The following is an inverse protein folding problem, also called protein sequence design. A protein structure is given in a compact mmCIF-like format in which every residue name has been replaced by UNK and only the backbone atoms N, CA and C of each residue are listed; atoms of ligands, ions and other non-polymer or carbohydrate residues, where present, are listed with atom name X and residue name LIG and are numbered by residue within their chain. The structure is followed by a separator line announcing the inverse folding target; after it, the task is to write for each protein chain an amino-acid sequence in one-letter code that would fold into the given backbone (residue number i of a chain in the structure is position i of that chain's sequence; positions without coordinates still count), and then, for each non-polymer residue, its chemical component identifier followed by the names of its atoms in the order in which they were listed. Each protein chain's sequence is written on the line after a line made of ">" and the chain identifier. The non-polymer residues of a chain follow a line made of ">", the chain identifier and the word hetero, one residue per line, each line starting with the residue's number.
data_IF_423499530939
#
_entry.id   IF_423499530939
#
_cell.length_a   1.000
_cell.length_b   1.000
_cell.length_c   1.000
_cell.angle_alpha   90.00
_cell.angle_beta   90.00
_cell.angle_gamma   90.00
#
_symmetry.space_group_name_H-M   'P 1'
#
loop_
_entity.id
_entity.type
_entity.pdbx_description
1 polymer ?
#
# COMPACT_ATOMS: atom_id res chain seq x y z
N UNK A 1 4.64 -11.47 -37.28
CA UNK A 1 4.20 -10.19 -36.30
C UNK A 1 3.22 -11.02 -35.05
N UNK A 2 3.69 -11.24 -33.99
CA UNK A 2 3.19 -12.12 -32.76
C UNK A 2 3.36 -10.84 -31.63
N UNK A 3 2.09 -10.43 -31.54
CA UNK A 3 1.14 -9.47 -30.22
C UNK A 3 1.26 -11.09 -29.24
N UNK A 4 1.17 -10.78 -28.02
CA UNK A 4 2.07 -9.37 -27.20
C UNK A 4 1.02 -10.29 -25.89
N UNK A 5 1.84 -10.98 -24.99
CA UNK A 5 1.84 -11.45 -23.55
C UNK A 5 0.49 -11.13 -23.34
N UNK A 6 -0.62 -12.06 -22.91
CA UNK A 6 -1.32 -11.40 -22.05
C UNK A 6 -1.04 -11.58 -20.51
N UNK A 7 -0.42 -10.47 -19.58
CA UNK A 7 -0.22 -9.91 -18.63
C UNK A 7 -1.81 -10.53 -17.87
N UNK A 8 -1.94 -11.77 -17.50
CA UNK A 8 -2.83 -12.44 -16.43
C UNK A 8 -2.70 -11.28 -15.09
N UNK A 9 -3.32 -10.89 -14.66
CA UNK A 9 -3.26 -10.05 -12.96
C UNK A 9 -3.57 -11.54 -12.01
N UNK A 10 -2.76 -12.25 -11.48
CA UNK A 10 -3.00 -13.12 -10.55
C UNK A 10 -3.05 -12.28 -9.49
N UNK A 11 -4.43 -13.15 -9.56
CA UNK A 11 -5.38 -13.27 -7.67
C UNK A 11 -5.37 -11.75 -6.91
N UNK A 12 -6.42 -10.93 -7.08
CA UNK A 12 -7.17 -9.78 -6.84
C UNK A 12 -7.19 -10.94 -5.13
N UNK A 13 -6.80 -10.86 -4.10
CA UNK A 13 -7.29 -11.33 -2.83
C UNK A 13 -8.17 -9.59 -2.19
N UNK A 14 -9.27 -9.62 -2.13
CA UNK A 14 -10.05 -8.58 -2.00
C UNK A 14 -10.59 -8.89 -0.42
N UNK A 15 -9.65 -8.40 0.36
CA UNK A 15 -10.15 -8.38 1.90
C UNK A 15 -10.76 -7.20 2.33
N UNK A 16 -12.29 -7.16 2.34
CA UNK A 16 -13.29 -6.38 1.91
C UNK A 16 -13.35 -6.08 3.88
N UNK A 17 -12.67 -5.18 4.12
CA UNK A 17 -13.36 -3.97 5.55
C UNK A 17 -14.84 -3.22 4.91
N UNK A 18 -15.86 -3.54 5.57
CA UNK A 18 -17.10 -2.83 4.82
C UNK A 18 -17.24 -1.37 4.38
N UNK A 19 -16.18 -0.55 4.97
CA UNK A 19 -16.22 0.61 4.52
C UNK A 19 -15.40 1.20 3.24
N UNK A 20 -14.93 0.52 2.79
CA UNK A 20 -14.13 1.00 1.62
C UNK A 20 -14.09 -0.31 0.39
N UNK A 21 -15.36 0.55 -0.36
CA UNK A 21 -15.89 -0.98 -1.26
C UNK A 21 -14.48 -0.98 -2.69
N UNK A 22 -14.06 0.39 -3.11
CA UNK A 22 -12.87 0.66 -3.90
C UNK A 22 -11.15 0.01 -3.31
N UNK A 23 -10.98 -0.07 -2.34
CA UNK A 23 -9.52 -0.31 -1.90
C UNK A 23 -9.18 -2.18 -2.59
N UNK A 24 -8.00 -2.09 -2.60
CA UNK A 24 -7.52 -3.56 -2.80
C UNK A 24 -5.96 -3.55 -2.89
N UNK A 25 -5.62 -4.51 -2.25
CA UNK A 25 -4.27 -5.27 -2.23
C UNK A 25 -3.65 -5.89 -3.68
N UNK A 26 -2.73 -5.35 -3.79
CA UNK A 26 -2.19 -5.86 -5.08
C UNK A 26 -0.74 -5.72 -5.86
N UNK A 27 0.20 -6.56 -6.22
CA UNK A 27 1.65 -6.20 -6.89
C UNK A 27 1.55 -5.80 -7.50
N UNK A 28 2.96 -4.92 -7.54
CA UNK A 28 3.44 -3.49 -8.46
C UNK A 28 4.40 -4.55 -9.45
N UNK A 29 5.02 -3.89 -10.39
CA UNK A 29 5.46 -4.46 -11.73
C UNK A 29 7.09 -5.28 -11.09
N UNK A 30 7.40 -4.84 -10.15
CA UNK A 30 8.39 -5.68 -9.48
C UNK A 30 7.67 -6.77 -8.58
N UNK A 31 6.66 -7.02 -8.21
CA UNK A 31 6.03 -8.06 -7.34
C UNK A 31 6.00 -7.69 -6.03
N UNK A 32 5.77 -6.15 -5.44
CA UNK A 32 5.90 -5.70 -4.20
C UNK A 32 4.32 -5.27 -3.93
N UNK A 33 4.13 -5.37 -2.84
CA UNK A 33 2.63 -5.09 -2.10
C UNK A 33 2.32 -3.55 -2.25
N UNK A 34 1.49 -3.34 -3.38
CA UNK A 34 0.94 -2.03 -3.22
C UNK A 34 -0.73 -2.39 -2.97
N UNK A 35 -1.00 -1.11 -2.54
CA UNK A 35 -2.60 -0.78 -2.00
C UNK A 35 -3.34 0.27 -3.35
N UNK A 36 -4.14 -0.19 -3.84
CA UNK A 36 -4.91 0.69 -4.58
C UNK A 36 -6.19 1.09 -4.18
N UNK A 37 -6.43 2.51 -4.38
CA UNK A 37 -7.88 2.65 -4.30
C UNK A 37 -8.70 3.55 -5.70
N UNK A 38 -9.63 2.76 -6.19
CA UNK A 38 -10.53 3.48 -6.96
C UNK A 38 -10.89 4.98 -6.85
N UNK A 39 -10.71 5.62 -7.45
CA UNK A 39 -11.48 6.76 -6.70
C UNK A 39 -12.75 7.41 -7.52
N UNK A 40 -13.16 6.56 -8.67
CA UNK A 40 -14.26 6.62 -9.24
C UNK A 40 -14.90 5.60 -8.86
N UNK A 41 -16.51 5.91 -8.69
CA UNK A 41 -17.38 4.20 -8.31
C UNK A 41 -17.63 3.92 -9.73
N UNK A 42 -17.74 4.20 -10.74
CA UNK A 42 -18.19 3.67 -11.83
C UNK A 42 -16.44 2.98 -12.36
N UNK A 43 -16.61 1.59 -11.94
CA UNK A 43 -15.17 1.10 -12.20
C UNK A 43 -14.17 1.52 -13.52
N UNK A 44 -13.50 2.72 -13.77
CA UNK A 44 -12.74 2.98 -14.66
C UNK A 44 -11.90 2.33 -14.51
N UNK A 45 -11.43 1.52 -15.63
CA UNK A 45 -10.18 0.79 -15.72
C UNK A 45 -8.49 1.48 -15.81
N UNK A 46 -8.06 1.18 -15.22
CA UNK A 46 -7.13 1.66 -14.86
C UNK A 46 -6.24 1.99 -16.10
N UNK A 47 -6.08 2.50 -17.22
CA UNK A 47 -5.47 2.15 -18.91
C UNK A 47 -3.75 2.60 -18.81
N UNK A 48 -3.23 3.12 -17.81
CA UNK A 48 -2.01 3.28 -17.41
C UNK A 48 -1.68 4.21 -16.18
N UNK A 49 -0.44 3.28 -15.27
CA UNK A 49 0.26 3.90 -13.98
C UNK A 49 0.61 5.32 -14.77
N UNK A 50 0.67 6.17 -13.42
CA UNK A 50 1.98 7.45 -13.44
C UNK A 50 3.26 6.58 -13.22
N UNK A 51 4.56 6.99 -12.80
CA UNK A 51 5.40 7.36 -12.04
C UNK A 51 5.05 7.21 -10.64
N UNK A 52 6.06 6.05 -9.79
CA UNK A 52 6.19 6.13 -8.42
C UNK A 52 6.57 7.63 -7.89
N UNK A 53 6.20 7.85 -6.92
CA UNK A 53 6.69 9.36 -6.28
C UNK A 53 6.40 9.31 -4.75
N UNK A 54 7.84 9.71 -4.41
CA UNK A 54 8.40 9.14 -2.76
C UNK A 54 7.60 10.78 -2.14
N UNK A 55 6.57 9.88 -1.22
CA UNK A 55 5.19 11.06 -0.53
C UNK A 55 6.42 11.97 0.27
N UNK A 56 7.83 12.28 0.26
CA UNK A 56 8.51 12.84 1.25
C UNK A 56 8.41 12.49 2.32
N UNK A 57 7.79 11.16 2.76
CA UNK A 57 7.65 10.61 4.42
C UNK A 57 8.52 8.91 4.25
N UNK A 58 9.42 10.05 4.93
CA UNK A 58 10.28 8.78 5.35
C UNK A 58 10.29 8.26 6.90
N UNK A 59 10.31 7.24 7.81
CA UNK A 59 10.15 7.01 8.91
C UNK A 59 11.66 5.96 9.22
N UNK A 60 11.99 6.00 10.64
CA UNK A 60 12.96 5.03 10.99
C UNK A 60 12.44 3.64 11.09
N UNK A 61 12.94 2.63 11.38
CA UNK A 61 12.52 1.11 11.06
C UNK A 61 11.88 0.96 12.92
N UNK A 62 12.96 1.82 13.94
CA UNK A 62 12.24 2.11 14.90
C UNK A 62 10.85 2.58 15.38
N UNK A 63 10.43 3.91 14.63
CA UNK A 63 9.74 4.77 14.75
C UNK A 63 8.40 3.77 13.66
N UNK A 64 8.64 3.42 12.92
CA UNK A 64 7.58 2.50 12.09
C UNK A 64 7.64 1.21 13.14
N UNK A 65 8.25 0.34 13.89
CA UNK A 65 7.59 -0.96 14.79
C UNK A 65 7.11 -0.01 16.01
N UNK A 66 7.24 1.27 16.60
CA UNK A 66 6.56 1.50 17.62
C UNK A 66 5.19 2.29 17.48
N UNK A 67 5.15 2.72 16.29
CA UNK A 67 3.67 3.20 15.93
C UNK A 67 2.66 1.54 15.31
N UNK A 68 3.43 0.67 14.38
CA UNK A 68 2.74 -0.67 14.93
C UNK A 68 2.46 -1.26 15.74
N UNK A 69 3.14 -1.18 16.86
CA UNK A 69 3.42 -2.16 18.09
C UNK A 69 2.17 -1.43 18.80
N UNK A 70 2.04 -0.46 18.79
CA UNK A 70 1.42 0.91 19.63
C UNK A 70 -0.26 0.58 18.33
N UNK A 71 -0.53 0.61 17.23
CA UNK A 71 -1.36 0.37 16.75
C UNK A 71 -2.24 -1.03 16.76
N UNK A 72 -1.28 -2.11 16.53
CA UNK A 72 -2.00 -3.56 17.42
C UNK A 72 -2.94 -3.27 19.00
N UNK A 73 -1.72 -2.63 19.67
CA UNK A 73 -2.52 -2.64 20.75
C UNK A 73 -3.86 -1.67 21.34
N UNK A 74 -3.33 -0.56 20.84
CA UNK A 74 -4.78 0.91 21.11
C UNK A 74 -5.35 0.78 19.55
N UNK A 75 -5.60 -0.13 18.29
CA UNK A 75 -6.05 0.24 17.09
C UNK A 75 -5.43 1.68 15.96
N UNK A 76 -5.75 0.84 14.79
CA UNK A 76 -4.75 1.53 13.94
C UNK A 76 -5.15 3.23 14.06
N UNK A 77 -6.14 3.99 14.54
CA UNK A 77 -6.53 5.57 14.21
C UNK A 77 -5.70 6.23 15.38
N UNK A 78 -4.96 5.42 16.13
CA UNK A 78 -3.88 5.85 17.19
C UNK A 78 -2.37 6.56 16.61
N UNK A 79 -2.55 6.35 15.63
CA UNK A 79 -0.52 5.87 14.85
C UNK A 79 -1.23 6.66 13.72
N UNK A 80 -2.06 6.77 13.30
CA UNK A 80 -2.54 7.52 11.50
C UNK A 80 -1.24 8.81 11.59
N UNK A 81 -1.22 9.96 12.49
CA UNK A 81 -0.61 10.55 12.70
C UNK A 81 0.93 10.97 12.05
N UNK A 82 1.28 9.78 12.97
CA UNK A 82 2.81 9.57 12.74
C UNK A 82 3.31 9.16 10.97
N UNK A 83 2.71 8.69 10.33
CA UNK A 83 2.80 8.10 9.23
C UNK A 83 2.55 9.08 7.86
N UNK A 84 2.17 9.83 8.30
CA UNK A 84 1.49 10.88 6.90
C UNK A 84 0.52 10.48 6.09
N UNK A 85 0.37 9.05 6.33
CA UNK A 85 -0.81 8.78 4.76
C UNK A 85 -1.54 8.73 5.49
N UNK A 86 -2.98 8.63 4.54
CA UNK A 86 -4.27 8.40 4.36
C UNK A 86 -4.58 7.16 5.42
N UNK A 87 -5.75 6.98 6.26
CA UNK A 87 -6.09 5.80 7.06
C UNK A 87 -5.84 4.96 6.28
N UNK A 88 -6.89 4.38 5.27
CA UNK A 88 -6.87 3.40 4.52
C UNK A 88 -5.69 3.06 3.66
N UNK A 89 -4.69 3.68 3.64
CA UNK A 89 -3.43 3.47 2.61
C UNK A 89 -2.79 2.70 4.03
N UNK A 90 -2.73 2.88 4.96
CA UNK A 90 -1.54 2.95 6.53
C UNK A 90 -2.59 1.10 6.62
N UNK A 91 -3.47 1.10 6.83
CA UNK A 91 -4.54 0.20 7.07
C UNK A 91 -4.31 -1.21 6.76
N UNK A 92 -4.05 -0.85 5.38
CA UNK A 92 -4.81 -1.82 4.21
C UNK A 92 -2.93 -2.16 3.69
N UNK A 93 -2.02 -1.92 4.05
CA UNK A 93 -0.80 -1.94 3.67
C UNK A 93 -0.23 -2.88 5.01
N UNK A 94 -0.82 -2.32 5.97
CA UNK A 94 -0.50 -3.75 7.12
C UNK A 94 -1.06 -4.91 6.90
N UNK A 95 -2.25 -4.87 6.49
CA UNK A 95 -2.78 -5.98 6.09
C UNK A 95 -2.82 -6.63 5.42
N UNK A 96 -1.78 -6.27 4.09
CA UNK A 96 -1.16 -6.45 3.09
C UNK A 96 0.28 -7.08 3.46
N UNK A 97 0.81 -6.73 4.64
CA UNK A 97 1.86 -7.16 4.86
C UNK A 97 2.02 -7.91 5.95
N UNK A 98 0.60 -8.66 6.45
CA UNK A 98 -0.03 -9.37 7.46
C UNK A 98 0.84 -9.26 9.21
N UNK A 99 0.53 -7.84 8.88
CA UNK A 99 1.02 -7.78 10.70
C UNK A 99 0.74 -7.80 11.91
N UNK A 100 -0.96 -8.49 12.07
CA UNK A 100 -1.57 -9.63 12.84
C UNK A 100 -1.30 -10.78 12.65
N UNK A 101 -0.30 -11.54 12.20
CA UNK A 101 0.23 -12.85 12.12
C UNK A 101 1.37 -13.04 12.73
N UNK A 102 2.41 -12.04 13.13
CA UNK A 102 3.63 -12.17 13.75
C UNK A 102 4.16 -12.42 15.23
N UNK A 103 2.68 -12.40 15.74
CA UNK A 103 2.81 -12.52 17.21
C UNK A 103 2.96 -11.63 17.87
N UNK A 104 4.20 -11.51 18.85
CA UNK A 104 4.56 -11.03 20.02
C UNK A 104 5.52 -9.10 19.16
N UNK A 105 6.00 -9.45 18.18
CA UNK A 105 6.63 -8.11 17.71
C UNK A 105 6.18 -8.02 16.22
N UNK A 106 4.83 -7.58 15.97
CA UNK A 106 4.59 -6.71 14.25
C UNK A 106 5.00 -5.95 14.13
N UNK A 107 5.34 -5.51 14.62
CA UNK A 107 6.41 -3.77 14.24
C UNK A 107 7.15 -4.05 14.06
N UNK A 108 8.46 -4.66 14.62
CA UNK A 108 9.51 -5.15 14.04
C UNK A 108 9.94 -6.22 12.86
N UNK A 109 8.75 -7.08 12.59
CA UNK A 109 8.51 -7.46 11.35
C UNK A 109 8.16 -7.00 10.30
N UNK A 110 7.18 -6.12 10.24
CA UNK A 110 6.47 -5.09 9.42
C UNK A 110 7.37 -4.26 9.17
N UNK A 111 8.14 -3.33 9.75
CA UNK A 111 9.48 -2.63 9.22
C UNK A 111 10.31 -2.60 8.84
N UNK A 112 10.69 -4.39 9.26
CA UNK A 112 11.73 -4.83 8.18
C UNK A 112 11.46 -5.30 6.86
N UNK A 113 10.16 -5.41 6.80
CA UNK A 113 9.68 -5.94 5.88
C UNK A 113 9.47 -4.89 4.48
N UNK A 114 9.12 -3.63 5.72
CA UNK A 114 9.29 -2.20 4.63
C UNK A 114 10.57 -1.74 3.83
N UNK A 115 11.53 -2.21 4.67
CA UNK A 115 12.74 -1.33 4.63
C UNK A 115 13.06 -2.24 3.84
N UNK A 116 12.99 -1.67 2.30
CA UNK A 116 13.26 -2.74 1.23
C UNK A 116 15.16 -2.70 1.04
N UNK A 117 15.71 -1.50 1.21
CA UNK A 117 16.85 -0.95 0.63
C UNK A 117 17.61 -1.64 2.00
N UNK A 118 17.04 -2.07 3.37
CA UNK A 118 17.90 -2.41 4.62
C UNK A 118 18.62 -1.36 5.19
N UNK A 119 18.26 0.14 5.07
CA UNK A 119 18.96 1.20 5.40
C UNK A 119 18.08 2.09 6.36
N UNK A 120 18.05 1.13 7.46
CA UNK A 120 16.60 1.47 8.47
C UNK A 120 15.65 2.71 8.05
N UNK A 121 15.37 2.86 7.33
CA UNK A 121 13.98 3.56 7.14
C UNK A 121 12.94 2.96 5.73
N UNK A 122 12.17 3.84 5.92
CA UNK A 122 10.86 3.29 5.57
C UNK A 122 10.46 4.36 4.88
N UNK A 123 10.30 4.05 3.63
CA UNK A 123 9.75 5.41 2.31
C UNK A 123 8.71 5.14 1.71
N UNK A 124 7.72 6.33 1.20
CA UNK A 124 6.21 5.99 1.25
C UNK A 124 6.44 6.56 0.01
N UNK A 125 5.92 5.49 -0.94
CA UNK A 125 5.80 5.66 -2.26
C UNK A 125 4.02 6.03 -2.77
N UNK A 126 3.89 7.15 -3.67
CA UNK A 126 2.44 7.12 -3.93
C UNK A 126 2.29 7.18 -5.80
N UNK A 127 1.35 6.81 -6.33
CA UNK A 127 1.22 6.78 -7.57
C UNK A 127 0.09 7.31 -8.22
N UNK A 128 -0.32 7.76 -9.44
CA UNK A 128 -1.65 7.69 -9.96
C UNK A 128 -1.87 7.25 -11.01
N UNK A 129 -3.37 6.54 -11.12
CA UNK A 129 -3.38 5.42 -12.07
C UNK A 129 -4.46 6.22 -12.75
N UNK A 130 -4.59 6.35 -14.28
CA UNK A 130 -5.34 7.04 -15.52
C UNK A 130 -6.38 6.28 -16.19
N UNK A 131 -7.50 7.07 -16.48
CA UNK A 131 -8.26 6.09 -17.59
C UNK A 131 -7.57 6.55 -18.87
N UNK A 132 -8.14 5.93 -20.04
CA UNK A 132 -7.90 6.05 -21.34
C UNK A 132 -8.13 7.73 -21.87
N UNK A 133 -9.10 9.00 -21.02
CA UNK A 133 -8.82 9.71 -21.17
C UNK A 133 -7.81 10.51 -20.16
N UNK A 134 -7.06 9.90 -20.06
CA UNK A 134 -6.04 10.65 -19.02
C UNK A 134 -6.42 11.08 -17.64
N UNK A 135 -7.40 11.07 -17.13
CA UNK A 135 -8.08 10.97 -16.50
C UNK A 135 -8.15 9.90 -15.12
N UNK A 136 -7.60 10.81 -13.69
CA UNK A 136 -7.07 10.07 -12.63
C UNK A 136 -8.35 9.47 -11.99
N UNK A 137 -8.10 8.37 -11.98
CA UNK A 137 -8.94 7.39 -11.31
C UNK A 137 -8.47 6.29 -9.89
N UNK A 138 -7.49 6.44 -9.95
CA UNK A 138 -6.77 5.64 -9.08
C UNK A 138 -5.68 5.78 -8.10
N UNK A 139 -5.77 6.07 -6.99
CA UNK A 139 -4.41 6.57 -6.35
C UNK A 139 -3.95 5.02 -5.70
N UNK A 140 -2.40 5.20 -5.67
CA UNK A 140 -1.74 3.30 -4.98
C UNK A 140 -0.71 4.12 -4.21
N UNK A 141 -0.55 3.09 -3.18
CA UNK A 141 0.85 3.53 -1.93
C UNK A 141 1.52 2.08 -2.29
N UNK A 142 3.00 1.99 -1.53
CA UNK A 142 3.49 1.46 -1.47
C UNK A 142 4.58 1.71 -0.55
N UNK A 143 5.78 1.28 0.04
CA UNK A 143 6.73 1.08 0.52
C UNK A 143 8.34 0.34 0.19
N UNK A 144 9.04 1.54 0.54
CA UNK A 144 10.76 0.90 -0.12
C UNK A 144 11.17 1.03 1.03
#
# INVERSE_FOLDING_TARGET
>A
MTIGDDYTLKTTTSYSNNDNLDVSIQKDENGDLMVVKMETKARANVARWGAWQYTHIALSTGVTAGAINTAYSKGIGSVLGIFGLPGWAIGNLLTAAGWTNYGNSPGNAVARLWDKNHNGWVGFYKRTGYNGAGRAVATAYKTE
#
